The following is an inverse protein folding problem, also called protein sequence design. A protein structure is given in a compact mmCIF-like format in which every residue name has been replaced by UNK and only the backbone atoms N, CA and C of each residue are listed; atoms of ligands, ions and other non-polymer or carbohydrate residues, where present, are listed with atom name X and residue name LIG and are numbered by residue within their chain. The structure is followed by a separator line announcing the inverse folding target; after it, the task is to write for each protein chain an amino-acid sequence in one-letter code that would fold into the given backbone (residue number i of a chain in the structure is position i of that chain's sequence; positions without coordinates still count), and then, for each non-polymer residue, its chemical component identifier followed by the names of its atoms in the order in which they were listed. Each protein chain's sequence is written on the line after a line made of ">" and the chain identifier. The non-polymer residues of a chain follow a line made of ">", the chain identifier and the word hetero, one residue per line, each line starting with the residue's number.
data_IF_220730953080
#
_entry.id   IF_220730953080
#
_cell.length_a   1.000
_cell.length_b   1.000
_cell.length_c   1.000
_cell.angle_alpha   90.00
_cell.angle_beta   90.00
_cell.angle_gamma   90.00
#
_symmetry.space_group_name_H-M   'P 1'
#
loop_
_entity.id
_entity.type
_entity.pdbx_description
1 polymer ?
#
# COMPACT_ATOMS: atom_id res chain seq x y z
N UNK A 1 11.44 19.01 -22.42
CA UNK A 1 11.61 17.05 -21.62
C UNK A 1 12.78 17.48 -20.92
N UNK A 2 12.17 17.67 -19.86
CA UNK A 2 13.27 17.96 -18.68
C UNK A 2 13.77 16.29 -18.26
N UNK A 3 15.15 16.19 -17.91
CA UNK A 3 15.75 14.74 -17.40
C UNK A 3 14.59 13.86 -16.22
N UNK A 4 14.92 12.65 -16.43
CA UNK A 4 13.98 12.33 -14.98
C UNK A 4 14.42 12.52 -13.98
N UNK A 5 13.60 13.39 -12.95
CA UNK A 5 14.12 13.71 -11.73
C UNK A 5 13.61 11.71 -10.92
N UNK A 6 14.77 11.83 -9.82
CA UNK A 6 14.92 10.86 -9.17
C UNK A 6 14.63 11.01 -7.95
N UNK A 7 13.88 10.32 -7.14
CA UNK A 7 12.87 10.63 -5.64
C UNK A 7 14.31 9.69 -4.88
N UNK A 8 14.39 10.39 -3.53
CA UNK A 8 14.63 9.23 -2.86
C UNK A 8 14.09 8.97 -1.49
N UNK A 9 13.78 8.19 -1.32
CA UNK A 9 13.12 7.83 0.20
C UNK A 9 13.70 6.88 1.13
N UNK A 10 14.10 7.28 2.39
CA UNK A 10 14.65 6.60 3.07
C UNK A 10 14.14 4.63 3.27
N UNK A 11 12.85 4.44 3.27
CA UNK A 11 11.79 3.72 3.45
C UNK A 11 11.07 3.42 1.97
N UNK A 12 11.19 2.55 1.22
CA UNK A 12 10.29 2.44 0.88
C UNK A 12 9.35 0.99 0.59
N UNK A 13 8.28 1.20 0.71
CA UNK A 13 7.20 -0.18 1.39
C UNK A 13 6.42 -0.53 -0.09
N UNK A 14 6.51 -1.87 -0.68
CA UNK A 14 6.15 -2.72 -2.00
C UNK A 14 5.04 -3.20 -1.39
N UNK A 15 3.74 -2.46 -1.89
CA UNK A 15 2.19 -3.25 -1.63
C UNK A 15 1.64 -2.29 -0.48
N UNK A 16 0.20 -1.86 -1.06
CA UNK A 16 -0.22 -1.08 0.03
C UNK A 16 -1.44 -2.07 0.43
N UNK A 17 -1.84 -3.02 0.90
CA UNK A 17 -2.31 -3.82 1.16
C UNK A 17 -2.56 -3.95 2.86
N UNK A 18 -3.04 -4.56 3.71
CA UNK A 18 -3.00 -4.33 4.99
C UNK A 18 -1.95 -4.42 5.50
N UNK A 19 -0.89 -5.05 5.94
CA UNK A 19 0.38 -5.12 6.29
C UNK A 19 1.55 -3.56 5.71
N UNK A 20 1.62 -3.32 4.74
CA UNK A 20 1.84 -2.39 3.90
C UNK A 20 1.51 -0.63 4.74
N UNK A 21 -0.14 -0.96 4.97
CA UNK A 21 -0.86 0.19 5.34
C UNK A 21 -0.29 0.31 7.18
N UNK A 22 -0.06 -0.55 7.86
CA UNK A 22 0.04 -0.98 9.11
C UNK A 22 1.42 -0.19 9.04
N UNK A 23 2.38 -1.43 8.45
CA UNK A 23 4.15 -0.50 8.60
C UNK A 23 3.90 1.05 8.25
N UNK A 24 3.33 1.81 7.28
CA UNK A 24 3.14 2.84 6.75
C UNK A 24 2.27 3.84 8.40
N UNK A 25 1.37 3.13 8.96
CA UNK A 25 1.30 3.60 10.36
C UNK A 25 2.28 3.89 11.47
N UNK A 26 3.18 3.13 11.65
CA UNK A 26 4.03 2.89 12.33
C UNK A 26 5.39 3.93 12.26
N UNK A 27 5.41 4.05 10.53
CA UNK A 27 6.75 4.75 9.97
C UNK A 27 6.30 6.19 10.19
N UNK A 28 4.99 6.27 10.23
CA UNK A 28 4.33 8.02 10.18
C UNK A 28 4.86 8.15 11.39
N UNK A 29 4.22 7.54 12.53
CA UNK A 29 4.56 7.75 13.53
C UNK A 29 5.63 8.14 14.29
N UNK A 30 6.62 7.41 13.99
CA UNK A 30 8.08 7.98 14.07
C UNK A 30 8.55 8.89 13.28
N UNK A 31 7.82 9.81 13.00
CA UNK A 31 8.48 10.66 11.83
C UNK A 31 9.23 10.19 10.76
N UNK A 32 9.24 9.26 10.46
CA UNK A 32 10.75 8.89 8.91
C UNK A 32 9.58 9.02 8.06
N UNK A 33 10.72 9.34 7.16
CA UNK A 33 10.20 9.50 5.43
C UNK A 33 10.13 8.10 4.70
N UNK A 34 8.87 8.10 4.35
CA UNK A 34 8.64 6.22 3.46
C UNK A 34 7.53 6.91 2.17
N UNK A 35 7.45 6.10 1.48
CA UNK A 35 6.55 6.33 0.13
C UNK A 35 5.85 4.52 0.33
N UNK A 36 4.53 4.44 0.18
CA UNK A 36 3.77 3.07 -0.15
C UNK A 36 3.77 3.10 -1.55
N UNK A 37 3.93 1.87 -2.71
CA UNK A 37 3.84 1.97 -3.91
C UNK A 37 2.93 0.39 -4.02
N UNK A 38 1.64 0.44 -4.96
CA UNK A 38 0.87 -0.56 -4.58
C UNK A 38 0.27 -0.62 -6.08
N UNK A 39 0.19 -1.91 -6.48
CA UNK A 39 0.14 -2.54 -8.17
C UNK A 39 -1.89 -1.92 -8.59
N UNK A 40 -2.28 -1.83 -7.55
CA UNK A 40 -3.56 -1.97 -7.68
C UNK A 40 -3.73 -0.17 -7.91
N UNK A 41 -5.06 0.00 -8.88
CA UNK A 41 -5.32 1.18 -9.10
C UNK A 41 -6.06 2.12 -7.61
N UNK A 42 -6.31 1.34 -6.58
CA UNK A 42 -7.33 1.85 -5.56
C UNK A 42 -7.11 1.61 -4.25
N UNK A 43 -6.57 1.90 -3.40
CA UNK A 43 -6.48 1.06 -1.99
C UNK A 43 -7.49 0.19 -1.45
N UNK A 44 -7.43 -0.95 -1.16
CA UNK A 44 -8.55 -1.84 -0.73
C UNK A 44 -8.76 -2.56 -2.14
N UNK A 45 -8.15 -2.38 -3.51
CA UNK A 45 -8.55 -3.53 -4.42
C UNK A 45 -8.46 -4.46 -4.19
N UNK A 46 -7.34 -5.02 -3.96
CA UNK A 46 -7.15 -6.64 -3.16
C UNK A 46 -8.16 -7.58 -2.63
N UNK A 47 -9.13 -6.28 -1.87
CA UNK A 47 -10.57 -7.33 -1.59
C UNK A 47 -11.82 -6.87 -2.25
N UNK A 48 -11.19 -5.71 -3.34
CA UNK A 48 -12.69 -5.36 -4.39
C UNK A 48 -12.98 -6.57 -5.04
N UNK A 49 -11.85 -7.21 -5.53
CA UNK A 49 -11.68 -7.94 -6.64
C UNK A 49 -11.89 -9.66 -6.59
N UNK A 50 -11.93 -9.59 -5.11
CA UNK A 50 -12.42 -10.88 -4.85
C UNK A 50 -14.16 -11.19 -4.85
N UNK A 51 -14.34 -12.54 -5.11
CA UNK A 51 -15.53 -13.17 -5.29
C UNK A 51 -16.75 -12.27 -4.56
N UNK A 52 -17.79 -11.99 -5.05
CA UNK A 52 -18.67 -11.05 -4.52
C UNK A 52 -19.51 -11.44 -3.02
N UNK A 53 -19.47 -12.75 -2.48
CA UNK A 53 -19.67 -12.84 -1.72
C UNK A 53 -19.12 -13.83 -0.38
N UNK A 54 -17.73 -13.14 -0.46
CA UNK A 54 -16.46 -13.43 0.45
C UNK A 54 -16.55 -12.51 1.29
N UNK A 55 -16.68 -13.09 2.86
CA UNK A 55 -16.43 -11.96 3.90
C UNK A 55 -15.18 -12.49 4.86
N UNK A 56 -14.82 -11.82 5.53
CA UNK A 56 -13.71 -12.15 6.48
C UNK A 56 -13.86 -13.47 7.12
N UNK A 57 -12.78 -14.21 7.52
CA UNK A 57 -12.84 -15.43 8.26
C UNK A 57 -12.60 -14.90 10.23
N UNK A 58 -12.63 -13.76 10.19
CA UNK A 58 -11.86 -13.10 11.82
C UNK A 58 -13.23 -12.09 11.77
N UNK A 59 -14.14 -12.13 13.10
CA UNK A 59 -14.86 -10.83 13.49
C UNK A 59 -14.33 -9.87 13.59
N UNK A 60 -14.74 -8.30 13.19
CA UNK A 60 -14.68 -7.38 13.15
C UNK A 60 -14.04 -6.90 14.36
N UNK A 61 -13.79 -7.62 15.80
CA UNK A 61 -12.84 -7.05 16.56
C UNK A 61 -11.35 -7.72 16.39
N UNK A 62 -10.91 -8.20 15.80
CA UNK A 62 -9.66 -8.30 15.20
C UNK A 62 -9.44 -8.83 13.98
N UNK A 63 -10.34 -7.35 13.34
CA UNK A 63 -10.10 -7.25 11.51
C UNK A 63 -9.42 -5.15 11.76
N UNK A 64 -9.23 -5.02 12.82
CA UNK A 64 -8.40 -3.52 12.79
C UNK A 64 -7.17 -3.67 12.68
N UNK A 65 -6.90 -2.53 11.92
CA UNK A 65 -5.21 -2.51 12.30
C UNK A 65 -4.90 -1.18 13.16
N UNK A 66 -3.34 -1.14 13.69
CA UNK A 66 -3.22 -0.37 14.56
C UNK A 66 -3.49 0.88 14.42
N UNK A 67 -3.89 1.70 15.59
CA UNK A 67 -4.43 2.88 15.50
C UNK A 67 -5.97 3.46 15.28
N UNK A 68 -6.82 2.09 14.56
CA UNK A 68 -8.61 2.54 14.13
C UNK A 68 -8.98 1.20 14.39
N UNK A 69 -9.85 1.34 14.96
CA UNK A 69 -11.28 -0.20 14.61
C UNK A 69 -11.69 -0.16 13.84
N UNK A 70 -11.94 -1.94 13.96
CA UNK A 70 -12.69 -1.77 12.69
C UNK A 70 -14.27 -1.16 12.89
N UNK A 71 -14.89 -0.29 12.20
CA UNK A 71 -15.96 0.39 12.25
C UNK A 71 -17.87 -0.83 12.40
N UNK A 72 -17.25 -1.89 13.25
CA UNK A 72 -18.41 -2.85 13.33
C UNK A 72 -18.59 -3.35 14.42
N UNK A 73 -19.72 -4.20 14.57
CA UNK A 73 -19.93 -5.03 16.03
C UNK A 73 -18.88 -5.90 16.18
N UNK A 74 -18.45 -6.05 17.71
CA UNK A 74 -17.31 -6.96 17.18
C UNK A 74 -17.46 -8.22 17.14
N UNK A 75 -18.35 -8.95 17.03
CA UNK A 75 -18.34 -10.15 16.45
C UNK A 75 -19.22 -10.77 14.90
N UNK A 76 -19.12 -9.31 14.14
CA UNK A 76 -19.79 -9.53 12.77
C UNK A 76 -18.67 -9.72 11.87
N UNK A 77 -18.94 -10.27 11.10
CA UNK A 77 -17.82 -10.84 9.83
C UNK A 77 -18.06 -9.67 9.13
N UNK A 78 -16.64 -8.94 8.39
CA UNK A 78 -16.94 -8.00 7.71
C UNK A 78 -17.14 -8.70 6.22
N UNK A 79 -17.55 -7.79 5.13
CA UNK A 79 -17.86 -8.10 3.73
C UNK A 79 -16.08 -7.84 2.83
N UNK A 80 -15.91 -8.11 1.96
CA UNK A 80 -14.70 -7.97 1.32
C UNK A 80 -15.07 -6.38 1.14
N UNK A 81 -15.83 -5.96 1.03
CA UNK A 81 -16.31 -4.57 -0.04
C UNK A 81 -16.19 -3.21 1.84
N UNK A 82 -16.21 -3.70 2.61
CA UNK A 82 -16.03 -3.22 4.08
C UNK A 82 -14.80 -3.06 4.78
N UNK A 83 -14.40 -4.25 4.45
CA UNK A 83 -12.41 -4.12 4.14
C UNK A 83 -12.01 -3.71 3.60
N UNK A 84 -12.02 -3.04 2.02
CA UNK A 84 -11.66 -2.28 1.13
C UNK A 84 -11.95 -0.91 1.88
N UNK A 85 -13.17 -0.45 1.92
CA UNK A 85 -13.78 0.53 2.63
C UNK A 85 -13.22 0.86 3.91
N UNK A 86 -12.79 0.49 4.37
CA UNK A 86 -11.67 0.49 5.87
C UNK A 86 -10.56 0.94 5.86
N UNK A 87 -9.82 -0.13 4.75
CA UNK A 87 -8.26 -0.05 4.33
C UNK A 87 -8.29 1.53 3.85
N UNK A 88 -8.84 2.08 2.90
CA UNK A 88 -8.93 3.06 1.81
C UNK A 88 -8.94 4.57 2.95
N UNK A 89 -10.29 4.44 4.07
CA UNK A 89 -10.40 4.98 4.82
C UNK A 89 -9.08 5.08 6.11
N UNK A 90 -8.28 4.15 6.14
CA UNK A 90 -7.38 4.19 7.03
C UNK A 90 -6.38 4.89 6.36
N UNK A 91 -5.90 4.86 5.27
CA UNK A 91 -4.96 5.31 4.33
C UNK A 91 -5.01 6.78 4.32
N UNK A 92 -6.46 7.21 4.45
CA UNK A 92 -6.86 8.87 4.23
C UNK A 92 -6.69 9.39 5.58
N UNK A 93 -7.15 8.71 6.62
CA UNK A 93 -7.22 9.14 8.39
C UNK A 93 -5.35 9.29 8.67
N UNK A 94 -4.46 8.49 8.59
CA UNK A 94 -3.34 8.58 8.92
C UNK A 94 -2.72 9.51 7.66
N UNK A 95 -3.06 10.31 6.57
CA UNK A 95 -2.13 10.55 5.07
C UNK A 95 -0.96 9.59 4.84
N UNK A 96 -1.37 8.60 4.80
CA UNK A 96 0.08 7.80 4.32
C UNK A 96 0.19 7.79 2.73
N UNK A 97 1.27 8.50 2.38
CA UNK A 97 1.68 8.48 0.68
C UNK A 97 1.58 7.13 0.30
N UNK A 98 0.69 6.64 -0.12
CA UNK A 98 0.48 5.71 -1.25
C UNK A 98 0.22 6.50 -2.70
N UNK A 99 1.22 5.55 -3.46
CA UNK A 99 0.96 5.67 -5.42
C UNK A 99 0.55 4.59 -5.72
N UNK A 100 -0.34 4.54 -6.27
CA UNK A 100 -1.37 3.52 -7.00
C UNK A 100 -1.07 3.41 -8.16
N UNK A 101 -1.36 2.25 -8.85
CA UNK A 101 -1.10 1.66 -10.02
C UNK A 101 0.50 1.43 -10.23
N UNK A 102 1.25 1.60 -9.35
CA UNK A 102 2.75 1.16 -9.78
C UNK A 102 2.98 -0.47 -9.49
N UNK A 103 3.33 -0.90 -10.69
CA UNK A 103 3.71 -2.06 -10.27
C UNK A 103 5.60 -2.23 -10.42
N UNK A 104 5.79 -2.77 -9.32
CA UNK A 104 7.57 -3.24 -9.29
C UNK A 104 7.58 -4.53 -9.88
N UNK A 105 7.98 -4.73 -10.96
CA UNK A 105 8.57 -6.07 -11.51
C UNK A 105 10.12 -6.45 -10.80
N UNK A 106 11.12 -5.81 -10.05
CA UNK A 106 12.24 -6.32 -9.85
C UNK A 106 12.93 -5.11 -8.99
N UNK A 107 13.27 -5.50 -7.76
CA UNK A 107 14.25 -5.03 -7.15
C UNK A 107 15.91 -4.74 -7.23
N UNK A 108 16.25 -4.42 -7.33
CA UNK A 108 17.81 -4.09 -7.71
C UNK A 108 19.03 -3.67 -6.56
N UNK A 109 20.01 -4.08 -6.23
CA UNK A 109 20.67 -3.35 -5.67
C UNK A 109 22.28 -2.42 -5.78
N UNK A 110 22.55 -1.18 -6.20
CA UNK A 110 23.44 -1.12 -7.05
C UNK A 110 23.98 0.28 -5.86
N UNK A 111 25.21 0.49 -5.94
CA UNK A 111 26.07 1.12 -5.19
C UNK A 111 25.57 1.73 -3.26
N UNK A 112 25.35 0.60 -2.91
CA UNK A 112 24.36 0.50 -1.76
C UNK A 112 22.76 1.01 -1.66
N UNK A 113 22.33 1.43 -2.47
CA UNK A 113 20.76 1.60 -2.80
C UNK A 113 19.79 0.32 -3.67
N UNK A 114 19.02 0.85 -3.01
CA UNK A 114 17.61 -0.26 -3.62
C UNK A 114 17.38 0.37 -4.90
N UNK A 115 17.07 0.19 -5.89
CA UNK A 115 16.14 0.69 -6.95
C UNK A 115 15.13 -0.97 -7.43
N UNK A 116 13.96 0.34 -7.42
CA UNK A 116 12.26 -0.71 -7.44
C UNK A 116 12.53 -0.29 -9.01
N UNK A 117 12.12 -1.40 -10.30
CA UNK A 117 12.29 -1.25 -11.91
C UNK A 117 10.50 -1.73 -11.77
N UNK A 118 9.62 -0.63 -12.17
CA UNK A 118 8.11 -0.58 -12.47
C UNK A 118 8.06 -1.27 -13.66
N UNK A 119 7.01 -2.02 -13.58
CA UNK A 119 6.53 -3.17 -14.95
C UNK A 119 6.30 -2.01 -16.44
N UNK A 120 6.32 -0.53 -16.37
CA UNK A 120 5.69 0.05 -17.48
C UNK A 120 7.33 1.01 -17.88
N UNK A 121 8.30 0.33 -17.60
CA UNK A 121 9.86 0.72 -17.61
C UNK A 121 10.36 0.59 -19.09
N UNK A 122 10.34 2.10 -19.48
CA UNK A 122 10.84 1.59 -20.92
C UNK A 122 12.12 0.89 -21.19
N UNK A 123 12.27 -0.66 -21.43
CA UNK A 123 13.68 -1.15 -21.49
C UNK A 123 15.00 -0.41 -21.95
N UNK A 124 14.67 0.47 -22.69
CA UNK A 124 15.63 1.36 -23.45
C UNK A 124 16.22 2.29 -22.76
N UNK A 125 15.01 2.94 -21.57
CA UNK A 125 15.67 4.27 -21.03
C UNK A 125 16.08 3.91 -19.72
N UNK A 126 15.66 2.70 -19.30
CA UNK A 126 15.73 2.44 -17.33
C UNK A 126 15.28 3.33 -16.58
N UNK A 127 14.02 3.88 -16.86
CA UNK A 127 13.22 4.53 -16.04
C UNK A 127 12.84 3.74 -14.69
N UNK A 128 13.41 4.31 -13.91
CA UNK A 128 12.63 3.71 -12.47
C UNK A 128 12.11 4.58 -11.69
N UNK A 129 11.03 4.22 -11.19
CA UNK A 129 10.53 4.46 -10.13
C UNK A 129 11.13 4.83 -9.26
N UNK A 130 11.55 5.69 -8.44
CA UNK A 130 12.09 6.19 -7.16
C UNK A 130 11.99 6.13 -6.05
#
# INVERSE_FOLDING_TARGET
>A
MGEPTVEHVETLVIGGGQAGLSVGYHLARRGLPFLIVDANERVGDSWRHRWDSLRLFTPARFDGLDGMRFPAPPHYFPSKDEMAGYLETYAEEFELPVRSAVVVERLSREEGAWWPVPANTDSKTGRQLK
#
